data_IF_781961681501
#
_entry.id   IF_781961681501
#
_cell.length_a   1.000
_cell.length_b   1.000
_cell.length_c   1.000
_cell.angle_alpha   90.00
_cell.angle_beta   90.00
_cell.angle_gamma   90.00
#
_symmetry.space_group_name_H-M   'P 1'
#
loop_
_entity.id
_entity.type
_entity.pdbx_description
1 polymer ?
#
# COMPACT_ATOMS: atom_id res chain seq x y z
N UNK A 1 -5.09 -2.64 -1.54
CA UNK A 1 -5.94 -2.84 -3.02
C UNK A 1 -5.93 -4.52 -2.84
N UNK A 2 -6.43 -4.87 -4.13
CA UNK A 2 -7.29 -6.16 -4.11
C UNK A 2 -6.65 -6.89 -5.38
N UNK A 3 -5.79 -8.39 -5.40
CA UNK A 3 -5.13 -9.13 -6.20
C UNK A 3 -5.82 -10.53 -6.29
N UNK A 4 -6.67 -10.71 -7.00
CA UNK A 4 -7.14 -11.96 -7.25
C UNK A 4 -8.41 -12.46 -6.43
N UNK A 5 -8.47 -11.68 -5.47
CA UNK A 5 -9.64 -11.75 -4.80
C UNK A 5 -9.26 -11.62 -3.30
N UNK A 6 -8.11 -11.20 -3.23
CA UNK A 6 -7.42 -11.24 -1.25
C UNK A 6 -6.93 -9.78 -1.51
N UNK A 7 -6.86 -9.06 -0.10
CA UNK A 7 -6.16 -7.84 0.05
C UNK A 7 -4.86 -8.22 0.18
N UNK A 8 -4.21 -6.76 -0.79
CA UNK A 8 -2.96 -6.91 -1.36
C UNK A 8 -2.76 -6.02 -0.67
N UNK A 9 -2.99 -4.98 0.20
CA UNK A 9 -2.60 -3.75 0.80
C UNK A 9 -1.19 -2.75 0.31
N UNK A 10 -0.64 -1.89 -0.05
CA UNK A 10 0.70 -1.33 0.01
C UNK A 10 0.90 -0.05 0.82
N UNK A 11 2.06 -0.21 1.47
CA UNK A 11 2.22 0.99 2.65
C UNK A 11 3.29 1.90 1.62
N UNK A 12 2.51 3.34 1.80
CA UNK A 12 3.25 4.33 1.04
C UNK A 12 4.23 4.81 2.37
N UNK A 13 5.43 4.86 2.20
CA UNK A 13 6.30 5.45 3.18
C UNK A 13 7.24 6.42 2.72
N UNK A 14 7.67 7.83 3.18
CA UNK A 14 9.18 8.39 2.85
C UNK A 14 9.79 8.26 3.95
N UNK A 15 11.34 8.22 3.38
CA UNK A 15 12.21 8.05 4.02
C UNK A 15 12.86 9.06 4.91
N UNK A 16 12.92 8.44 6.60
CA UNK A 16 13.53 9.52 7.14
C UNK A 16 14.68 10.45 6.57
N UNK A 17 14.65 11.63 6.88
CA UNK A 17 15.36 12.73 6.57
C UNK A 17 15.59 12.95 5.60
N UNK A 18 14.75 12.37 4.44
CA UNK A 18 14.62 12.59 2.85
C UNK A 18 14.47 14.44 2.89
N UNK A 19 15.18 15.25 1.58
CA UNK A 19 15.26 16.66 1.47
C UNK A 19 13.87 17.36 1.14
N UNK A 20 13.09 16.17 0.15
CA UNK A 20 12.34 17.34 -0.39
C UNK A 20 10.66 16.47 0.46
N UNK A 21 10.99 14.76 1.11
CA UNK A 21 9.63 14.52 1.50
C UNK A 21 9.42 14.02 2.85
N UNK A 22 10.66 14.42 3.99
CA UNK A 22 10.87 14.12 5.22
C UNK A 22 9.96 14.78 5.83
N UNK A 23 9.19 16.02 5.77
CA UNK A 23 8.52 16.61 6.56
C UNK A 23 6.73 16.29 6.12
N UNK A 24 6.34 15.14 5.00
CA UNK A 24 4.92 14.85 4.46
C UNK A 24 4.86 13.56 5.49
N UNK A 25 4.04 14.24 6.34
CA UNK A 25 2.88 13.02 7.74
C UNK A 25 1.94 12.31 7.26
N UNK A 26 0.98 12.68 5.61
CA UNK A 26 -0.19 12.04 5.41
C UNK A 26 0.05 12.04 3.78
N UNK A 27 -0.30 11.12 2.89
CA UNK A 27 -0.42 10.63 1.82
C UNK A 27 -0.93 11.91 0.95
N UNK A 28 -1.84 12.50 1.69
CA UNK A 28 -2.53 13.62 0.85
C UNK A 28 -2.30 14.76 1.05
N UNK A 29 -0.90 14.98 1.35
CA UNK A 29 0.15 16.18 1.19
C UNK A 29 1.01 16.18 0.22
N UNK A 30 0.85 14.72 -0.62
CA UNK A 30 1.73 14.50 -1.89
C UNK A 30 0.97 15.02 -2.77
N UNK A 31 1.58 15.77 -4.40
CA UNK A 31 0.56 16.24 -5.38
C UNK A 31 0.10 14.83 -5.81
N UNK A 32 -1.70 15.01 -6.23
CA UNK A 32 -2.43 13.90 -6.34
C UNK A 32 -1.52 13.22 -8.02
N UNK A 33 -1.24 13.61 -9.04
CA UNK A 33 -0.39 12.96 -9.64
C UNK A 33 0.79 12.28 -9.81
N UNK A 34 1.50 12.04 -8.40
CA UNK A 34 2.25 11.49 -7.94
C UNK A 34 1.66 10.20 -7.61
N UNK A 35 0.40 10.22 -6.41
CA UNK A 35 -0.41 9.08 -6.20
C UNK A 35 -1.32 8.31 -7.67
N UNK A 36 -1.71 9.20 -8.36
CA UNK A 36 -2.07 8.24 -9.61
C UNK A 36 -1.32 8.36 -10.20
N UNK A 37 0.32 8.32 -10.31
CA UNK A 37 1.60 7.60 -10.53
C UNK A 37 1.35 5.97 -10.26
N UNK A 38 1.57 5.96 -8.90
CA UNK A 38 1.66 4.80 -8.09
C UNK A 38 0.72 3.63 -8.21
N UNK A 39 -0.80 4.33 -8.26
CA UNK A 39 -1.81 3.63 -8.72
C UNK A 39 -1.56 3.45 -9.73
N UNK A 40 -1.14 3.77 -10.92
CA UNK A 40 -1.26 3.44 -12.37
C UNK A 40 0.07 2.05 -12.45
N UNK A 41 0.82 2.44 -11.90
CA UNK A 41 1.66 1.01 -12.14
C UNK A 41 1.51 -0.07 -11.47
N UNK A 42 0.69 -0.13 -9.99
CA UNK A 42 0.17 -1.18 -10.08
C UNK A 42 -1.19 -1.33 -10.76
N UNK A 43 -1.86 -0.99 -11.60
CA UNK A 43 -2.89 -1.64 -12.07
C UNK A 43 -2.25 -1.89 -13.26
N UNK A 44 -1.45 -1.81 -13.85
CA UNK A 44 -0.73 -1.90 -15.04
C UNK A 44 0.14 -3.50 -15.14
N UNK A 45 0.87 -3.46 -14.34
CA UNK A 45 2.58 -3.87 -13.80
C UNK A 45 2.60 -5.89 -14.34
N UNK A 46 0.99 -6.20 -13.87
CA UNK A 46 0.95 -7.40 -14.02
C UNK A 46 -0.25 -7.75 -15.75
N UNK A 47 -0.22 -6.43 -16.28
CA UNK A 47 -1.24 -6.95 -17.81
C UNK A 47 -0.05 -7.89 -18.36
N UNK A 48 -0.82 -8.66 -18.82
CA UNK A 48 -0.72 -9.41 -20.08
C UNK A 48 -2.06 -9.48 -20.85
N UNK A 49 -1.48 -8.93 -22.18
CA UNK A 49 -1.99 -9.05 -23.77
C UNK A 49 -3.21 -9.84 -23.64
N UNK A 50 -4.58 -9.64 -23.40
CA UNK A 50 -5.25 -10.51 -23.63
C UNK A 50 -5.84 -11.31 -22.50
N UNK A 51 -5.30 -10.95 -21.19
CA UNK A 51 -5.49 -11.67 -20.18
C UNK A 51 -6.95 -10.51 -19.07
N UNK A 52 -7.48 -10.59 -18.49
CA UNK A 52 -8.38 -9.86 -17.70
C UNK A 52 -7.36 -9.78 -16.93
N UNK A 53 -7.64 -8.16 -16.15
CA UNK A 53 -6.59 -7.40 -15.18
C UNK A 53 -7.64 -8.22 -13.84
N UNK A 54 -6.63 -8.42 -13.04
CA UNK A 54 -7.55 -9.16 -12.25
C UNK A 54 -7.50 -7.95 -10.51
N UNK A 55 -6.65 -6.95 -11.00
CA UNK A 55 -6.29 -5.95 -9.87
C UNK A 55 -7.31 -4.82 -10.18
N UNK A 56 -7.64 -4.28 -8.31
CA UNK A 56 -8.16 -2.94 -8.49
C UNK A 56 -7.76 -2.77 -7.32
N UNK A 57 -7.86 -0.82 -7.12
CA UNK A 57 -7.23 -0.30 -6.69
C UNK A 57 -8.40 0.97 -5.97
N UNK A 58 -8.72 0.76 -4.81
CA UNK A 58 -9.54 1.85 -4.42
C UNK A 58 -8.80 2.95 -3.75
N UNK A 59 -9.75 4.08 -2.87
CA UNK A 59 -8.91 5.65 -3.03
C UNK A 59 -7.85 5.00 -1.88
N UNK A 60 -6.66 6.02 -2.03
CA UNK A 60 -5.64 6.00 -1.50
C UNK A 60 -6.33 6.29 0.02
N UNK A 61 -5.85 5.37 1.69
CA UNK A 61 -5.67 5.94 2.94
C UNK A 61 -4.74 6.80 3.41
N UNK A 62 -5.10 7.53 4.28
CA UNK A 62 -4.11 8.10 4.90
C UNK A 62 -3.50 7.34 6.74
N UNK A 63 -2.58 8.22 6.75
CA UNK A 63 -1.39 7.90 7.73
C UNK A 63 -1.71 6.91 8.71
N UNK A 64 -3.22 7.21 9.21
CA UNK A 64 -4.18 6.40 10.80
C UNK A 64 -4.24 4.99 9.96
N UNK A 65 -5.18 5.22 9.14
CA UNK A 65 -5.42 3.50 8.75
C UNK A 65 -4.10 2.93 7.77
N UNK A 66 -3.30 3.44 7.70
CA UNK A 66 -1.86 2.42 7.04
C UNK A 66 -1.73 1.98 8.54
N UNK A 67 -1.11 2.29 9.87
CA UNK A 67 -0.85 1.83 11.01
C UNK A 67 -1.83 0.78 11.16
N UNK A 68 -2.87 1.01 11.34
CA UNK A 68 -4.14 -0.26 11.49
C UNK A 68 -3.71 -1.48 11.00
N UNK A 69 -3.87 -1.25 9.21
CA UNK A 69 -3.29 -2.34 8.48
C UNK A 69 -1.72 -2.92 9.10
N UNK A 70 -0.66 -1.86 9.17
CA UNK A 70 1.09 -2.66 9.75
C UNK A 70 0.54 -2.89 10.82
N UNK A 71 -0.21 -2.77 11.64
CA UNK A 71 -0.40 -3.31 13.68
C UNK A 71 -1.14 -4.75 13.03
N UNK A 72 -2.02 -4.91 11.97
CA UNK A 72 -2.94 -6.10 11.63
C UNK A 72 -1.76 -7.18 11.24
N UNK A 73 -0.68 -6.71 10.25
CA UNK A 73 -0.27 -7.72 9.12
C UNK A 73 0.98 -8.21 10.62
N UNK A 74 1.25 -7.58 11.61
CA UNK A 74 2.22 -7.66 12.65
C UNK A 74 1.55 -8.71 13.54
N UNK A 75 0.28 -8.55 13.84
CA UNK A 75 -0.32 -9.81 14.86
C UNK A 75 -0.84 -10.98 13.90
N UNK A 76 -1.16 -10.81 12.63
CA UNK A 76 -0.97 -11.86 11.84
C UNK A 76 0.23 -12.39 11.48
N UNK A 77 1.13 -12.02 11.21
CA UNK A 77 2.37 -12.83 11.97
C UNK A 77 3.15 -13.74 12.85
N UNK A 78 3.06 -12.66 14.17
CA UNK A 78 2.98 -13.61 15.10
C UNK A 78 2.38 -14.53 15.39
N UNK A 79 0.68 -14.24 15.43
CA UNK A 79 -0.41 -15.78 15.20
C UNK A 79 0.23 -16.86 14.52
N UNK A 80 0.74 -16.60 13.55
CA UNK A 80 1.22 -17.45 12.29
C UNK A 80 2.43 -18.34 12.48
N UNK A 81 2.99 -17.50 13.08
CA UNK A 81 5.02 -17.76 13.32
C UNK A 81 5.13 -17.39 14.83
N UNK A 82 4.41 -17.06 15.44
CA UNK A 82 5.28 -16.84 16.86
C UNK A 82 5.34 -18.05 17.68
N UNK A 83 6.39 -18.03 18.42
CA UNK A 83 6.60 -18.98 19.38
C UNK A 83 5.81 -19.26 20.68
N UNK A 84 4.54 -19.78 20.93
CA UNK A 84 4.13 -19.62 22.25
C UNK A 84 4.82 -20.74 23.08
N UNK A 85 5.31 -19.77 24.16
CA UNK A 85 5.91 -20.23 25.37
C UNK A 85 5.23 -21.39 26.47
#
# INVERSE_FOLDING_TARGET
>A
MMDGGEADDKIIAVLQNDPLFGDVEDIHELPDALIERLRHYFLTYKLIPGSENKVSIGAAYGYEHAKVVIQAAMDDYETEYGISN
#
